data_IF_716574925360
#
_entry.id   IF_716574925360
#
_cell.length_a   1.000
_cell.length_b   1.000
_cell.length_c   1.000
_cell.angle_alpha   90.00
_cell.angle_beta   90.00
_cell.angle_gamma   90.00
#
_symmetry.space_group_name_H-M   'P 1'
#
loop_
_entity.id
_entity.type
_entity.pdbx_description
1 polymer ?
#
# COMPACT_ATOMS: atom_id res chain seq x y z
N UNK A 1 -22.40 -20.63 -11.91
CA UNK A 1 -21.54 -21.11 -12.26
C UNK A 1 -20.80 -19.97 -12.92
N UNK A 2 -20.08 -19.26 -12.74
CA UNK A 2 -19.34 -17.78 -13.03
C UNK A 2 -18.26 -18.15 -14.13
N UNK A 3 -18.49 -17.83 -15.40
CA UNK A 3 -17.96 -18.99 -16.58
C UNK A 3 -16.95 -17.11 -16.98
N UNK A 4 -16.13 -17.84 -16.73
CA UNK A 4 -14.55 -16.76 -17.04
C UNK A 4 -13.77 -17.02 -18.39
N UNK A 5 -13.76 -15.42 -18.86
CA UNK A 5 -13.34 -15.56 -20.49
C UNK A 5 -11.74 -14.70 -20.27
N UNK A 6 -10.95 -15.24 -21.30
CA UNK A 6 -9.47 -14.69 -21.69
C UNK A 6 -9.68 -13.70 -22.87
N UNK A 7 -8.61 -12.72 -22.61
CA UNK A 7 -8.44 -11.74 -23.55
C UNK A 7 -7.23 -10.55 -23.52
N UNK A 8 -7.08 -9.80 -25.03
CA UNK A 8 -6.30 -9.14 -24.76
C UNK A 8 -6.50 -7.45 -24.64
N UNK A 9 -6.54 -7.21 -23.77
CA UNK A 9 -6.65 -5.59 -23.67
C UNK A 9 -5.80 -4.39 -24.77
N UNK A 10 -6.41 -3.80 -25.97
CA UNK A 10 -5.65 -2.96 -26.94
C UNK A 10 -6.36 -2.07 -27.03
N UNK A 11 -5.64 -0.96 -25.93
CA UNK A 11 -6.34 0.62 -26.25
C UNK A 11 -7.15 0.78 -25.81
N UNK A 12 -7.95 0.16 -24.68
CA UNK A 12 -9.10 0.36 -23.91
C UNK A 12 -9.96 -0.51 -24.78
N UNK A 13 -10.04 -1.43 -25.58
CA UNK A 13 -10.87 -2.44 -26.34
C UNK A 13 -10.27 -3.66 -25.57
N UNK A 14 -11.33 -4.84 -25.15
CA UNK A 14 -10.70 -6.21 -24.84
C UNK A 14 -11.06 -6.93 -26.48
N UNK A 15 -10.10 -7.22 -26.76
CA UNK A 15 -10.24 -8.62 -27.71
C UNK A 15 -9.84 -9.87 -27.17
N UNK A 16 -11.50 -10.39 -27.18
CA UNK A 16 -11.52 -11.92 -26.52
C UNK A 16 -10.95 -13.30 -27.53
N UNK A 17 -10.32 -14.01 -26.59
CA UNK A 17 -10.02 -15.31 -27.14
C UNK A 17 -11.04 -16.22 -28.20
N UNK A 18 -12.12 -16.27 -27.62
CA UNK A 18 -13.29 -17.09 -27.88
C UNK A 18 -14.29 -15.82 -28.01
N UNK A 19 -14.68 -15.41 -29.27
CA UNK A 19 -15.32 -14.31 -28.73
C UNK A 19 -17.08 -14.85 -29.28
N UNK A 20 -17.20 -15.94 -29.86
CA UNK A 20 -18.51 -16.82 -29.92
C UNK A 20 -19.16 -16.79 -28.49
N UNK A 21 -18.59 -17.26 -27.84
CA UNK A 21 -18.74 -18.08 -27.00
C UNK A 21 -19.37 -17.24 -25.53
N UNK A 22 -19.42 -15.83 -25.81
CA UNK A 22 -20.22 -15.17 -25.06
C UNK A 22 -21.35 -14.52 -25.30
N UNK A 23 -22.36 -14.59 -24.49
CA UNK A 23 -23.65 -14.26 -24.80
C UNK A 23 -23.34 -12.82 -24.59
N UNK A 24 -24.09 -11.88 -26.01
CA UNK A 24 -24.85 -10.93 -26.23
C UNK A 24 -24.53 -9.31 -25.55
N UNK A 25 -25.24 -10.02 -23.97
CA UNK A 25 -25.25 -9.34 -23.35
C UNK A 25 -24.97 -10.05 -21.94
N UNK A 26 -24.21 -9.55 -21.18
CA UNK A 26 -23.30 -10.22 -19.72
C UNK A 26 -22.59 -9.07 -18.95
N UNK A 27 -23.14 -8.79 -17.74
CA UNK A 27 -22.37 -8.14 -16.87
C UNK A 27 -20.66 -8.90 -16.77
N UNK A 28 -19.54 -7.84 -17.23
CA UNK A 28 -18.57 -8.41 -17.15
C UNK A 28 -17.79 -7.82 -15.69
N UNK A 29 -17.03 -8.44 -14.97
CA UNK A 29 -15.70 -8.30 -13.94
C UNK A 29 -14.25 -8.48 -14.80
N UNK A 30 -13.88 -6.94 -14.77
CA UNK A 30 -12.40 -7.32 -15.30
C UNK A 30 -11.42 -7.18 -14.40
N UNK A 31 -10.98 -8.27 -13.84
CA UNK A 31 -9.39 -8.16 -13.49
C UNK A 31 -8.00 -8.38 -14.07
N UNK A 32 -7.94 -7.17 -14.40
CA UNK A 32 -6.33 -6.82 -15.04
C UNK A 32 -5.32 -7.49 -14.05
N UNK A 33 -4.99 -8.99 -14.46
CA UNK A 33 -4.04 -9.30 -13.83
C UNK A 33 -2.38 -9.15 -14.12
N UNK A 34 -2.02 -7.87 -13.75
CA UNK A 34 -0.57 -7.76 -14.09
C UNK A 34 0.77 -8.21 -13.75
N UNK A 35 1.49 -8.79 -14.77
CA UNK A 35 2.51 -9.66 -14.17
C UNK A 35 3.47 -8.63 -13.40
N UNK A 36 3.44 -9.53 -12.32
CA UNK A 36 4.31 -9.31 -10.91
C UNK A 36 6.19 -8.61 -11.76
N UNK A 37 6.25 -7.30 -12.07
CA UNK A 37 7.39 -7.27 -12.27
C UNK A 37 7.25 -7.02 -10.49
N UNK A 38 8.49 -7.83 -10.19
CA UNK A 38 9.31 -7.43 -9.08
C UNK A 38 8.96 -6.44 -8.40
N UNK A 39 7.84 -5.88 -7.69
CA UNK A 39 7.88 -4.34 -7.15
C UNK A 39 8.85 -4.43 -6.13
N UNK A 40 10.27 -4.14 -6.25
CA UNK A 40 11.08 -3.76 -4.86
C UNK A 40 10.07 -3.74 -3.72
N UNK A 41 9.77 -4.04 -2.79
CA UNK A 41 8.75 -3.87 -1.86
C UNK A 41 9.16 -2.40 -1.33
N UNK A 42 8.68 -1.79 -1.78
CA UNK A 42 8.85 -0.17 -0.73
C UNK A 42 8.06 -0.33 0.38
N UNK A 43 9.18 -0.31 1.65
CA UNK A 43 8.79 -0.57 2.58
C UNK A 43 8.49 0.44 3.52
N UNK A 44 6.94 0.32 4.01
CA UNK A 44 5.98 1.68 4.01
C UNK A 44 6.53 2.38 5.43
N UNK A 45 7.42 3.73 5.28
CA UNK A 45 8.29 4.07 6.27
C UNK A 45 7.44 3.88 7.65
N UNK A 46 6.24 4.02 7.96
CA UNK A 46 5.44 4.08 8.87
C UNK A 46 5.57 2.81 9.68
N UNK A 47 5.69 1.17 9.13
CA UNK A 47 6.44 0.19 9.84
C UNK A 47 7.91 -0.18 10.16
N UNK A 48 8.99 1.00 9.62
CA UNK A 48 10.28 1.27 10.00
C UNK A 48 10.37 1.46 10.96
N UNK A 49 9.47 3.06 11.28
CA UNK A 49 9.49 3.96 12.29
C UNK A 49 9.39 3.23 13.59
N UNK A 50 8.06 2.18 13.51
CA UNK A 50 7.20 1.57 14.74
C UNK A 50 8.28 0.28 15.35
N UNK A 51 8.85 0.21 14.75
CA UNK A 51 10.36 -1.39 15.14
C UNK A 51 10.97 -0.63 15.27
N UNK A 52 12.06 0.79 14.99
CA UNK A 52 13.20 1.18 16.28
C UNK A 52 12.84 1.66 17.03
N UNK A 53 11.39 2.16 17.47
CA UNK A 53 11.09 2.45 18.64
C UNK A 53 10.95 1.36 19.62
N UNK A 54 10.65 -0.04 19.35
CA UNK A 54 10.66 -1.32 20.01
C UNK A 54 12.11 -1.72 20.38
N UNK A 55 13.00 -1.23 20.10
CA UNK A 55 14.53 -1.27 20.26
C UNK A 55 15.32 -0.29 21.05
N UNK A 56 14.00 0.51 21.28
CA UNK A 56 14.96 1.40 22.32
C UNK A 56 14.72 1.18 24.04
N UNK A 57 15.65 1.10 24.99
CA UNK A 57 16.28 0.95 26.16
C UNK A 57 15.05 1.72 26.93
N UNK A 58 14.44 1.06 28.03
CA UNK A 58 14.16 2.36 28.74
C UNK A 58 14.33 3.64 29.57
N UNK A 59 15.95 3.60 29.17
CA UNK A 59 16.58 4.17 29.88
C UNK A 59 16.41 5.53 28.03
N UNK A 60 16.42 5.00 27.43
CA UNK A 60 16.68 6.11 25.88
C UNK A 60 15.30 6.59 26.25
N UNK A 61 14.10 5.84 26.30
CA UNK A 61 12.87 7.00 26.34
C UNK A 61 12.90 7.51 27.38
N UNK A 62 12.96 7.34 28.35
CA UNK A 62 12.93 8.41 29.71
C UNK A 62 14.06 9.58 29.45
N UNK A 63 15.10 8.82 28.23
CA UNK A 63 15.96 10.48 28.36
C UNK A 63 15.03 11.52 27.12
N UNK A 64 14.25 10.52 25.81
CA UNK A 64 14.02 11.43 25.18
C UNK A 64 12.64 12.42 25.57
N UNK A 65 11.90 11.28 26.55
CA UNK A 65 10.91 12.08 27.06
C UNK A 65 11.16 13.45 27.78
N UNK A 66 12.24 13.23 28.54
CA UNK A 66 12.97 14.52 29.05
C UNK A 66 13.25 15.69 28.17
N UNK A 67 14.09 15.28 27.08
CA UNK A 67 14.37 16.37 26.00
C UNK A 67 12.86 17.23 25.74
N UNK A 68 12.03 15.69 25.55
CA UNK A 68 10.73 16.71 24.61
C UNK A 68 10.24 17.57 25.45
N UNK A 69 10.35 17.05 26.68
CA UNK A 69 9.40 18.08 27.88
C UNK A 69 9.80 19.63 28.16
N UNK A 70 11.60 19.91 28.03
CA UNK A 70 12.24 20.58 28.07
C UNK A 70 11.91 21.63 27.00
N UNK A 71 12.01 21.00 25.79
CA UNK A 71 11.66 21.88 24.73
C UNK A 71 10.30 22.65 24.56
N UNK A 72 9.38 22.11 25.20
CA UNK A 72 8.17 22.07 24.97
C UNK A 72 8.05 23.30 26.45
N UNK A 73 8.69 23.43 27.31
CA UNK A 73 8.83 24.44 28.70
C UNK A 73 9.67 25.76 28.17
N UNK A 74 10.57 25.47 26.97
CA UNK A 74 11.26 26.87 26.43
C UNK A 74 10.50 27.01 25.00
N UNK A 75 9.74 26.58 24.63
CA UNK A 75 8.97 26.85 23.49
C UNK A 75 7.40 27.37 24.39
N UNK A 76 6.75 27.28 25.07
CA UNK A 76 5.62 27.68 26.33
C UNK A 76 6.66 29.15 27.03
N UNK A 77 7.45 28.91 27.14
CA UNK A 77 8.30 30.18 28.36
C UNK A 77 8.57 31.63 26.99
N UNK A 78 8.67 31.04 25.63
CA UNK A 78 8.95 32.34 24.75
C UNK A 78 7.83 32.82 24.21
N UNK A 79 6.97 32.34 24.93
CA UNK A 79 5.12 33.18 24.26
C UNK A 79 4.79 34.33 25.49
#
# INVERSE_FOLDING_TARGET
MLQTYEGTLNNGQITWNHPNDIPRKAKVLITILEEEKEVEKKTKPSLQFRGALKHLSQEQKDQNNQELQNLRDEWERAI
#
